data_IF_244167376482
#
_entry.id   IF_244167376482
#
_cell.length_a   1.000
_cell.length_b   1.000
_cell.length_c   1.000
_cell.angle_alpha   90.00
_cell.angle_beta   90.00
_cell.angle_gamma   90.00
#
_symmetry.space_group_name_H-M   'P 1'
#
loop_
_entity.id
_entity.type
_entity.pdbx_description
1 polymer ?
#
# COMPACT_ATOMS: atom_id res chain seq x y z
N UNK A 1 31.90 13.66 -2.17
CA UNK A 1 31.13 12.48 -1.80
C UNK A 1 29.85 12.14 -1.69
N UNK A 2 28.72 11.97 -2.37
CA UNK A 2 27.72 12.53 -2.40
C UNK A 2 27.13 10.86 -1.48
N UNK A 3 26.77 11.54 -0.32
CA UNK A 3 26.12 10.29 0.43
C UNK A 3 24.90 8.93 -0.16
N UNK A 4 24.76 8.46 -0.55
CA UNK A 4 24.05 7.18 -0.83
C UNK A 4 22.40 7.83 -0.78
N UNK A 5 21.82 7.58 -1.75
CA UNK A 5 20.79 7.88 -2.08
C UNK A 5 19.37 7.57 -1.83
N UNK A 6 19.40 8.54 -0.23
CA UNK A 6 18.06 7.54 0.49
C UNK A 6 16.93 7.82 0.01
N UNK A 7 16.17 6.34 -0.18
CA UNK A 7 14.84 6.75 0.04
C UNK A 7 13.83 8.05 0.77
N UNK A 8 13.74 8.55 0.22
CA UNK A 8 12.36 9.31 1.01
C UNK A 8 11.10 9.07 0.84
N UNK A 9 10.31 8.84 2.38
CA UNK A 9 9.16 8.20 2.67
C UNK A 9 8.35 9.10 3.56
N UNK A 10 7.10 9.64 3.04
CA UNK A 10 5.88 9.75 3.35
C UNK A 10 5.28 9.12 4.50
N UNK A 11 5.06 8.74 5.45
CA UNK A 11 4.29 8.11 6.37
C UNK A 11 3.25 9.01 7.18
N UNK A 12 2.08 8.97 6.18
CA UNK A 12 0.19 9.45 6.97
C UNK A 12 0.27 8.78 8.30
N UNK A 13 0.37 9.96 9.32
CA UNK A 13 -0.43 9.37 10.90
C UNK A 13 -1.29 10.08 11.25
N UNK A 14 -2.73 9.39 11.73
CA UNK A 14 -4.00 10.15 12.62
C UNK A 14 -3.68 9.57 13.54
N UNK A 15 -3.07 9.05 14.37
CA UNK A 15 -3.42 8.16 15.67
C UNK A 15 -3.91 6.87 15.70
N UNK A 16 -4.51 6.82 14.76
CA UNK A 16 -5.59 5.32 14.62
C UNK A 16 -4.68 4.29 14.95
N UNK A 17 -5.18 2.67 15.34
CA UNK A 17 -4.61 1.46 15.51
C UNK A 17 -3.60 1.12 14.82
N UNK A 18 -4.31 1.82 12.86
CA UNK A 18 -4.02 1.22 11.86
C UNK A 18 -2.67 1.95 11.19
N UNK A 19 -2.66 3.25 11.76
CA UNK A 19 -1.67 4.30 11.72
C UNK A 19 -0.46 3.35 12.48
N UNK A 20 -0.53 3.10 13.87
CA UNK A 20 0.71 2.79 14.45
C UNK A 20 1.45 1.35 13.76
N UNK A 21 0.01 0.84 13.25
CA UNK A 21 0.65 -0.52 12.39
C UNK A 21 1.62 -0.19 11.70
N UNK A 22 0.64 1.00 10.85
CA UNK A 22 1.89 1.07 9.71
C UNK A 22 3.29 1.80 9.92
N UNK A 23 3.09 2.89 11.21
CA UNK A 23 4.42 2.79 11.64
C UNK A 23 5.88 1.99 11.93
N UNK A 24 4.89 0.86 12.44
CA UNK A 24 5.69 -0.79 12.45
C UNK A 24 5.84 -1.11 11.72
N UNK A 25 4.94 -1.47 10.49
CA UNK A 25 5.40 -1.79 9.62
C UNK A 25 7.12 -1.45 8.48
N UNK A 26 6.55 0.29 8.36
CA UNK A 26 7.84 0.49 8.02
C UNK A 26 8.87 0.95 8.61
N UNK A 27 8.89 0.66 9.88
CA UNK A 27 9.98 0.71 10.77
C UNK A 27 10.55 -0.63 10.70
N UNK A 28 9.82 -1.90 10.12
CA UNK A 28 10.78 -2.98 10.29
C UNK A 28 10.64 -3.38 8.63
N UNK A 29 10.61 -2.92 8.09
CA UNK A 29 10.28 -3.25 6.32
C UNK A 29 11.50 -2.57 5.54
N UNK A 30 11.62 -1.19 5.99
CA UNK A 30 12.29 -0.39 5.32
C UNK A 30 13.93 -0.60 5.62
N UNK A 31 15.04 -0.88 4.78
CA UNK A 31 16.24 -0.01 5.73
C UNK A 31 16.66 1.18 6.22
N UNK A 32 17.14 1.41 7.19
CA UNK A 32 17.26 1.98 8.23
C UNK A 32 18.73 3.22 7.51
N UNK A 33 19.85 2.20 7.21
CA UNK A 33 20.90 3.18 6.41
C UNK A 33 20.41 3.93 5.10
N UNK A 34 19.27 3.64 4.43
CA UNK A 34 18.97 3.95 3.09
C UNK A 34 17.78 4.82 3.12
N UNK A 35 16.92 4.87 4.21
CA UNK A 35 15.98 5.71 4.31
C UNK A 35 15.84 6.58 5.08
N UNK A 36 14.86 7.51 4.55
CA UNK A 36 14.69 8.61 5.07
C UNK A 36 13.32 9.02 5.27
N UNK A 37 12.60 9.25 6.45
CA UNK A 37 10.85 9.34 6.69
C UNK A 37 10.54 10.86 7.30
N UNK A 38 9.13 11.09 6.30
CA UNK A 38 8.80 12.43 6.84
C UNK A 38 7.07 11.89 7.95
N UNK A 39 7.38 11.83 9.20
CA UNK A 39 5.74 11.45 9.67
C UNK A 39 5.06 13.02 9.43
N UNK A 40 3.59 12.39 8.75
CA UNK A 40 3.27 13.60 8.47
C UNK A 40 1.59 13.31 9.08
N UNK A 41 0.77 14.44 10.02
CA UNK A 41 -0.16 14.45 10.44
C UNK A 41 -1.20 15.85 9.69
N UNK A 42 -2.00 15.70 9.32
CA UNK A 42 -2.87 16.57 9.29
C UNK A 42 -4.10 16.98 10.27
N UNK A 43 -4.23 18.40 11.33
CA UNK A 43 -4.02 18.73 12.33
C UNK A 43 -5.38 19.50 11.74
N UNK A 44 -6.40 18.80 12.61
CA UNK A 44 -7.99 19.49 12.20
C UNK A 44 -8.47 20.23 13.57
N UNK A 45 -8.15 21.93 13.25
CA UNK A 45 -8.45 22.84 14.64
C UNK A 45 -9.85 21.96 15.58
N UNK A 46 -11.00 21.42 14.47
CA UNK A 46 -12.69 21.40 15.33
C UNK A 46 -12.22 19.84 14.24
N UNK A 47 -12.84 18.95 15.62
CA UNK A 47 -13.65 18.01 15.15
C UNK A 47 -14.58 18.05 13.66
N UNK A 48 -14.39 17.00 12.85
CA UNK A 48 -15.72 16.82 11.72
C UNK A 48 -17.18 17.45 12.58
N UNK A 49 -17.19 16.81 13.22
CA UNK A 49 -18.26 16.93 14.31
C UNK A 49 -18.84 18.12 14.60
N UNK A 50 -18.10 18.96 15.20
CA UNK A 50 -18.68 20.34 15.13
C UNK A 50 -18.97 21.24 14.25
N UNK A 51 -18.55 20.91 12.51
CA UNK A 51 -18.63 21.70 11.84
C UNK A 51 -20.21 22.71 11.56
N UNK A 52 -21.27 21.21 11.92
CA UNK A 52 -22.41 21.80 12.05
C UNK A 52 -22.91 22.51 13.17
N UNK A 53 -22.13 22.93 14.35
CA UNK A 53 -22.79 23.26 15.64
C UNK A 53 -22.25 24.73 15.28
N UNK A 54 -20.85 24.93 14.14
CA UNK A 54 -21.01 26.67 14.34
C UNK A 54 -21.71 27.64 13.74
N UNK A 55 -22.73 26.89 12.79
CA UNK A 55 -24.07 27.64 12.21
C UNK A 55 -24.99 28.42 13.64
N UNK A 56 -24.69 27.81 15.04
CA UNK A 56 -25.95 28.22 15.83
C UNK A 56 -25.54 29.53 16.78
N UNK A 57 -26.14 30.22 17.06
CA UNK A 57 -25.86 31.37 17.93
C UNK A 57 -25.54 31.82 19.16
N UNK A 58 -25.14 30.28 19.99
CA UNK A 58 -24.74 30.09 21.46
C UNK A 58 -22.92 30.06 21.65
N UNK A 59 -22.59 30.44 20.76
CA UNK A 59 -21.27 29.99 20.53
C UNK A 59 -19.91 30.66 21.91
N UNK A 60 -20.43 31.41 22.02
CA UNK A 60 -19.76 31.83 23.50
C UNK A 60 -19.23 31.38 24.10
N UNK A 61 -20.09 30.64 25.48
CA UNK A 61 -19.82 29.51 25.80
C UNK A 61 -19.44 28.15 25.22
N UNK A 62 -19.44 27.96 24.18
CA UNK A 62 -18.57 26.46 23.59
C UNK A 62 -17.33 26.46 23.20
N UNK A 63 -17.09 28.52 22.73
CA UNK A 63 -15.64 28.29 22.37
C UNK A 63 -14.38 28.34 23.11
N UNK A 64 -14.59 28.56 24.82
CA UNK A 64 -13.75 27.67 25.78
C UNK A 64 -13.56 26.45 26.00
N UNK A 65 -14.58 25.48 25.82
CA UNK A 65 -14.51 24.18 25.58
C UNK A 65 -14.24 23.63 24.17
N UNK A 66 -14.53 23.97 22.95
CA UNK A 66 -13.74 23.46 21.97
C UNK A 66 -12.14 24.31 21.43
N UNK A 67 -11.55 25.48 22.56
CA UNK A 67 -10.35 25.54 22.70
C UNK A 67 -9.69 24.80 23.52
N UNK A 68 -10.12 24.06 24.86
CA UNK A 68 -9.32 23.25 25.66
C UNK A 68 -9.71 21.74 24.75
N UNK A 69 -10.64 21.53 23.82
CA UNK A 69 -10.50 20.03 22.83
C UNK A 69 -9.55 20.23 22.40
N UNK A 70 -9.30 21.39 21.66
CA UNK A 70 -8.07 21.74 20.30
C UNK A 70 -6.65 21.10 21.26
N UNK A 71 -6.71 22.08 22.79
CA UNK A 71 -6.00 21.98 23.36
C UNK A 71 -4.83 20.31 23.81
N UNK A 72 -6.05 19.87 24.03
CA UNK A 72 -6.20 18.33 24.60
C UNK A 72 -5.83 17.03 23.06
N UNK A 73 -6.73 17.48 21.61
CA UNK A 73 -6.23 16.62 20.64
C UNK A 73 -4.87 16.93 20.14
N UNK A 74 -4.22 18.17 20.39
CA UNK A 74 -2.88 18.61 19.95
C UNK A 74 -1.80 17.85 20.72
N UNK A 75 -2.17 17.85 22.12
CA UNK A 75 -1.16 16.98 23.32
C UNK A 75 -1.11 15.79 22.79
N UNK A 76 -2.87 15.23 22.62
CA UNK A 76 -2.54 13.94 21.74
C UNK A 76 -1.83 13.54 20.33
N UNK A 77 -1.75 14.30 19.43
CA UNK A 77 -1.51 14.10 18.14
C UNK A 77 0.49 14.55 17.98
N UNK A 78 0.82 15.53 19.28
CA UNK A 78 2.64 15.59 19.74
C UNK A 78 2.99 14.13 20.29
N UNK A 79 1.81 13.53 21.46
CA UNK A 79 2.17 12.04 22.19
C UNK A 79 2.44 11.20 20.99
N UNK A 80 1.15 10.96 20.25
CA UNK A 80 1.35 10.20 19.02
C UNK A 80 2.66 10.18 18.01
N UNK A 81 2.66 11.54 17.53
CA UNK A 81 4.20 11.59 16.73
C UNK A 81 5.66 11.35 17.23
N UNK A 82 5.29 11.68 18.51
CA UNK A 82 6.97 11.38 19.43
C UNK A 82 7.13 10.09 19.61
N UNK A 83 5.47 9.12 19.64
CA UNK A 83 5.64 7.70 19.82
C UNK A 83 5.95 6.76 18.83
N UNK A 84 5.54 7.26 17.29
CA UNK A 84 5.51 6.72 16.29
C UNK A 84 7.33 7.03 15.64
N UNK A 85 7.59 8.34 16.11
CA UNK A 85 9.44 8.48 16.25
C UNK A 85 9.94 7.63 16.93
N UNK A 86 9.95 7.48 17.96
CA UNK A 86 10.21 6.59 18.99
C UNK A 86 10.59 5.09 18.16
N UNK A 87 9.65 4.53 17.87
CA UNK A 87 9.50 3.03 16.88
C UNK A 87 10.59 3.28 16.16
N UNK A 88 10.64 4.44 14.86
CA UNK A 88 11.76 4.24 14.24
C UNK A 88 13.49 3.95 14.71
N UNK A 89 13.42 4.98 15.93
CA UNK A 89 14.76 4.62 16.54
C UNK A 89 15.06 3.44 17.13
N UNK A 90 13.88 3.09 17.70
CA UNK A 90 14.04 1.82 18.20
C UNK A 90 14.63 0.77 17.12
N UNK A 91 14.19 0.69 16.25
CA UNK A 91 14.52 0.07 14.85
C UNK A 91 15.74 0.70 13.90
N UNK A 92 16.54 1.34 14.78
CA UNK A 92 17.75 1.69 13.85
C UNK A 92 18.10 2.76 13.06
N UNK A 93 16.81 3.62 12.86
CA UNK A 93 16.50 4.65 12.15
C UNK A 93 17.50 5.81 12.83
N UNK A 94 17.94 6.47 12.29
CA UNK A 94 19.23 7.74 12.88
C UNK A 94 18.05 8.76 13.14
N UNK A 95 17.96 9.65 14.15
CA UNK A 95 16.99 10.74 14.49
C UNK A 95 17.31 11.77 13.11
N UNK A 96 18.64 12.20 12.78
CA UNK A 96 18.87 13.10 11.39
C UNK A 96 18.01 12.84 10.77
N UNK A 97 17.28 11.45 10.37
CA UNK A 97 17.04 10.89 8.83
C UNK A 97 15.52 10.95 9.36
N UNK A 98 14.74 11.19 10.53
CA UNK A 98 13.37 11.15 11.21
C UNK A 98 13.12 12.90 11.44
N UNK A 99 12.02 13.17 10.24
CA UNK A 99 10.82 14.48 10.13
C UNK A 99 9.44 13.90 11.09
N UNK A 100 9.13 14.62 12.03
CA UNK A 100 7.72 15.15 12.47
C UNK A 100 7.36 16.26 11.37
N UNK A 101 6.41 16.24 10.81
CA UNK A 101 5.37 17.29 10.07
C UNK A 101 3.95 17.33 10.67
N UNK A 102 2.98 18.91 11.36
CA UNK A 102 2.43 19.09 11.80
C UNK A 102 1.39 19.64 11.02
N UNK A 103 0.82 19.19 9.88
CA UNK A 103 -0.26 20.66 9.20
C UNK A 103 -1.61 20.94 9.60
N UNK A 104 -1.46 22.07 9.72
CA UNK A 104 -2.79 22.64 9.87
C UNK A 104 -3.36 22.38 8.92
N UNK A 105 -4.99 21.60 8.55
CA UNK A 105 -6.05 21.48 7.88
C UNK A 105 -6.32 22.57 6.97
N UNK A 106 -6.10 22.66 5.65
CA UNK A 106 -6.05 23.80 4.55
C UNK A 106 -7.18 23.41 3.93
N UNK A 107 -7.63 22.20 2.70
CA UNK A 107 -8.21 21.83 2.02
C UNK A 107 -8.96 20.52 2.16
N UNK A 108 -8.35 19.63 3.31
CA UNK A 108 -9.21 18.47 3.74
C UNK A 108 -7.90 17.82 3.88
N UNK A 109 -8.37 16.80 4.61
CA UNK A 109 -7.03 15.82 5.03
C UNK A 109 -6.39 14.93 3.70
N UNK A 110 -7.20 14.02 2.70
CA UNK A 110 -6.89 13.41 1.74
C UNK A 110 -6.12 14.69 0.49
N UNK A 111 -6.65 15.93 0.49
CA UNK A 111 -5.74 16.50 -0.30
C UNK A 111 -4.95 17.50 -0.15
N UNK A 112 -4.32 17.85 1.48
CA UNK A 112 -3.52 17.83 2.43
C UNK A 112 -2.12 17.03 2.40
N UNK A 113 -2.43 15.66 2.56
CA UNK A 113 -1.31 14.22 2.25
C UNK A 113 -1.27 14.41 0.85
N UNK A 114 -2.21 14.60 -0.58
CA UNK A 114 -1.84 15.08 -1.47
C UNK A 114 -0.68 16.12 -1.92
N UNK A 115 -1.38 17.09 -1.52
CA UNK A 115 -0.04 18.42 -1.65
C UNK A 115 1.21 18.14 -1.26
N UNK A 116 1.02 17.74 0.19
CA UNK A 116 2.49 16.88 0.69
C UNK A 116 3.30 15.95 -0.17
N UNK A 117 2.87 15.45 -0.49
CA UNK A 117 3.14 13.76 -1.35
C UNK A 117 3.84 14.55 -2.39
N UNK A 118 3.74 15.88 -3.33
CA UNK A 118 4.09 15.99 -4.66
C UNK A 118 5.36 16.76 -4.07
N UNK A 119 5.61 16.56 -2.99
CA UNK A 119 7.40 17.37 -2.62
C UNK A 119 8.41 16.17 -3.13
N UNK A 120 9.56 16.45 -2.76
CA UNK A 120 10.74 15.55 -3.07
C UNK A 120 10.13 13.94 -2.13
N UNK A 121 9.37 12.92 -2.83
CA UNK A 121 8.72 11.83 -1.88
C UNK A 121 8.88 10.48 -3.04
N UNK A 122 9.98 9.16 -2.53
CA UNK A 122 9.79 8.40 -3.33
C UNK A 122 8.65 7.40 -2.89
N UNK A 123 8.02 7.34 -1.70
CA UNK A 123 6.68 7.18 -1.26
C UNK A 123 5.55 7.42 -0.76
N UNK A 124 4.80 7.58 -0.38
CA UNK A 124 3.83 7.59 0.32
C UNK A 124 3.18 6.06 0.83
N UNK A 125 3.17 6.04 2.52
CA UNK A 125 2.80 5.09 3.00
C UNK A 125 2.07 5.32 4.16
N UNK A 126 0.62 4.95 3.85
CA UNK A 126 -0.69 5.22 4.92
C UNK A 126 -1.36 4.01 5.55
N UNK A 127 -2.10 4.35 6.34
CA UNK A 127 -3.44 3.23 6.86
C UNK A 127 -4.98 2.69 5.87
N UNK A 128 -5.09 2.22 5.99
CA UNK A 128 -6.16 1.59 5.10
C UNK A 128 -7.13 2.28 5.48
N UNK A 129 -7.29 2.50 6.85
CA UNK A 129 -8.41 3.15 7.86
C UNK A 129 -7.99 3.64 8.54
N UNK A 130 -9.27 4.87 9.06
CA UNK A 130 -8.22 6.05 9.85
C UNK A 130 -9.14 5.88 11.28
N UNK A 131 -9.17 6.98 12.09
CA UNK A 131 -10.12 7.17 13.21
C UNK A 131 -11.31 6.62 13.36
N UNK A 132 -11.88 7.31 11.73
CA UNK A 132 -13.60 6.60 11.74
C UNK A 132 -13.55 5.26 11.40
N UNK A 133 -13.42 4.57 12.18
CA UNK A 133 -13.87 3.19 11.80
C UNK A 133 -15.27 2.39 11.24
N UNK A 134 -15.83 2.81 10.31
CA UNK A 134 -17.14 2.36 10.00
C UNK A 134 -17.11 1.23 9.50
N UNK A 135 -17.89 0.12 10.43
CA UNK A 135 -17.34 -1.17 10.08
C UNK A 135 -18.42 -1.79 8.75
N UNK A 136 -17.35 -2.76 7.80
CA UNK A 136 -18.00 -3.26 6.65
C UNK A 136 -17.32 -2.60 5.13
N UNK A 137 -16.73 -1.39 5.80
CA UNK A 137 -15.90 -0.68 4.53
C UNK A 137 -14.62 -0.87 4.57
N UNK A 138 -13.95 -1.32 3.54
CA UNK A 138 -12.89 -2.44 2.98
C UNK A 138 -11.40 -1.43 3.14
N UNK A 139 -11.58 0.09 2.76
CA UNK A 139 -10.79 1.31 2.86
C UNK A 139 -11.31 2.12 3.47
N UNK A 140 -10.83 3.32 3.75
CA UNK A 140 -11.10 4.54 4.20
C UNK A 140 -11.42 5.84 3.38
N UNK A 141 -11.78 6.39 3.77
CA UNK A 141 -12.32 7.38 2.53
C UNK A 141 -10.97 8.90 2.34
N UNK A 142 -10.50 8.62 3.08
CA UNK A 142 -8.83 9.27 2.48
C UNK A 142 -8.07 8.24 2.00
N UNK A 143 -7.98 7.32 2.16
CA UNK A 143 -7.18 6.30 1.54
C UNK A 143 -7.54 6.19 -0.08
N UNK A 144 -9.09 6.22 -0.16
CA UNK A 144 -9.69 5.64 -1.27
C UNK A 144 -9.45 6.89 -2.14
N UNK A 145 -9.59 8.34 -1.49
CA UNK A 145 -9.51 9.66 -2.32
C UNK A 145 -7.73 9.95 -2.68
N UNK A 146 -7.40 9.69 -1.73
CA UNK A 146 -5.44 9.29 -2.38
C UNK A 146 -5.31 8.90 -3.51
N UNK A 147 -5.32 7.12 -3.53
CA UNK A 147 -5.40 6.34 -4.44
C UNK A 147 -5.66 6.71 -5.76
N UNK A 148 -7.24 7.32 -5.77
CA UNK A 148 -7.92 7.87 -7.26
C UNK A 148 -7.08 9.01 -7.53
N UNK A 149 -6.65 9.56 -6.58
CA UNK A 149 -6.33 11.09 -7.12
C UNK A 149 -4.12 10.85 -7.51
N UNK A 150 -3.81 10.14 -6.37
CA UNK A 150 -2.10 10.27 -6.53
C UNK A 150 -1.85 9.17 -7.43
N UNK A 151 -0.99 9.52 -8.57
CA UNK A 151 -0.96 8.83 -9.33
C UNK A 151 0.58 8.10 -10.30
N UNK A 152 1.31 9.44 -9.93
CA UNK A 152 2.77 9.48 -10.11
C UNK A 152 3.77 9.03 -8.55
N UNK A 153 3.35 8.69 -7.82
CA UNK A 153 4.12 8.79 -6.70
C UNK A 153 3.97 6.85 -6.12
N UNK A 154 4.66 6.18 -5.86
CA UNK A 154 4.21 4.57 -5.28
C UNK A 154 3.46 4.93 -3.97
N UNK A 155 2.48 3.85 -3.90
CA UNK A 155 1.69 4.19 -2.94
C UNK A 155 1.32 3.22 -2.09
N UNK A 156 1.85 2.37 -0.78
CA UNK A 156 1.38 2.13 0.16
C UNK A 156 0.84 1.66 1.32
N UNK A 157 -0.33 1.15 1.13
CA UNK A 157 -1.22 0.96 2.17
C UNK A 157 -1.36 -0.13 2.81
N UNK A 158 -1.32 0.03 4.25
CA UNK A 158 -1.66 -0.95 5.14
C UNK A 158 -2.07 -1.40 5.98
N UNK A 159 -2.78 -2.25 5.95
CA UNK A 159 -3.52 -3.25 6.75
C UNK A 159 -3.93 -3.72 7.81
N UNK A 160 -4.48 -4.07 8.97
CA UNK A 160 -4.24 -4.58 10.23
C UNK A 160 -2.59 -4.71 10.32
N UNK A 161 -2.48 -5.85 10.87
CA UNK A 161 -0.64 -6.37 11.34
C UNK A 161 -0.09 -6.48 10.39
N UNK A 162 0.47 -6.63 9.13
CA UNK A 162 1.13 -7.37 8.31
C UNK A 162 2.18 -7.82 8.85
N UNK A 163 2.99 -9.02 8.75
CA UNK A 163 4.18 -9.69 8.64
C UNK A 163 5.26 -9.01 7.87
N UNK A 164 6.39 -9.00 8.18
CA UNK A 164 7.61 -8.41 6.97
C UNK A 164 8.42 -9.62 6.46
N UNK A 165 8.00 -11.15 6.45
CA UNK A 165 9.22 -12.03 6.24
C UNK A 165 8.57 -12.27 4.37
N UNK A 166 7.48 -12.17 4.08
CA UNK A 166 7.79 -12.86 2.46
C UNK A 166 6.54 -11.26 1.48
N UNK A 167 7.51 -11.17 0.53
CA UNK A 167 6.66 -10.48 -0.22
C UNK A 167 6.30 -11.29 -1.74
N UNK A 168 5.16 -10.55 -2.26
CA UNK A 168 4.41 -11.40 -3.16
C UNK A 168 4.71 -10.00 -4.44
N UNK A 169 4.80 -10.44 -5.52
CA UNK A 169 4.83 -9.31 -6.36
C UNK A 169 3.62 -9.78 -7.80
N UNK A 170 2.75 -9.44 -8.01
CA UNK A 170 1.85 -9.41 -9.04
C UNK A 170 2.61 -9.19 -10.50
N UNK A 171 2.40 -10.23 -11.08
CA UNK A 171 3.32 -10.26 -12.56
C UNK A 171 2.16 -10.48 -13.53
N UNK A 172 1.92 -9.69 -14.77
CA UNK A 172 1.05 -9.73 -15.55
C UNK A 172 1.97 -9.64 -16.77
N UNK A 173 3.05 -9.58 -17.16
CA UNK A 173 4.13 -8.97 -18.17
C UNK A 173 3.71 -7.64 -18.71
N UNK A 174 3.01 -6.71 -17.89
CA UNK A 174 2.94 -5.67 -18.24
C UNK A 174 3.95 -4.93 -18.13
N UNK A 175 4.73 -3.70 -18.37
CA UNK A 175 5.77 -2.47 -18.28
C UNK A 175 5.42 -2.11 -17.01
N UNK A 176 4.18 -2.09 -15.94
CA UNK A 176 3.90 -1.21 -14.57
C UNK A 176 4.35 -2.71 -13.95
N UNK A 177 3.85 -3.85 -13.99
CA UNK A 177 4.38 -4.56 -13.64
C UNK A 177 6.13 -4.95 -12.82
N UNK A 178 6.54 -4.97 -14.40
CA UNK A 178 8.29 -4.94 -13.93
C UNK A 178 8.46 -3.26 -13.04
N UNK A 179 7.96 -2.18 -13.29
CA UNK A 179 8.47 -0.65 -12.74
C UNK A 179 8.24 -1.55 -11.29
N UNK A 180 7.37 -2.68 -10.70
CA UNK A 180 7.14 -3.01 -9.66
C UNK A 180 8.20 -3.55 -9.11
N UNK A 181 8.53 -4.66 -9.95
CA UNK A 181 9.87 -5.21 -9.42
C UNK A 181 11.05 -4.31 -9.05
N UNK A 182 11.11 -3.29 -10.30
CA UNK A 182 12.04 -2.06 -10.26
C UNK A 182 12.16 -1.16 -9.04
N UNK A 183 11.25 -1.02 -8.34
CA UNK A 183 11.26 -0.04 -7.46
C UNK A 183 11.18 -1.05 -6.21
N UNK A 184 10.88 -2.09 -6.40
CA UNK A 184 11.47 -3.38 -4.75
C UNK A 184 12.50 -3.20 -4.73
N UNK A 185 13.71 -3.65 -6.08
CA UNK A 185 14.75 -3.50 -5.86
C UNK A 185 15.14 -2.63 -5.21
N UNK A 186 15.11 -0.76 -5.86
CA UNK A 186 15.64 0.49 -5.77
C UNK A 186 15.32 0.72 -4.11
N UNK A 187 13.89 -0.06 -3.70
CA UNK A 187 13.57 0.23 -2.16
C UNK A 187 14.51 -0.31 -0.95
N UNK A 188 14.40 -2.19 -1.14
CA UNK A 188 14.95 -3.10 -0.45
C UNK A 188 16.39 -3.52 -0.80
N UNK A 189 16.98 -3.01 -1.54
CA UNK A 189 18.33 -3.52 -2.17
C UNK A 189 19.06 -4.24 -0.86
N UNK A 190 19.87 -5.20 -0.83
CA UNK A 190 20.25 -5.78 0.14
C UNK A 190 19.64 -6.68 1.55
N UNK A 191 18.45 -6.00 1.29
CA UNK A 191 17.78 -7.09 2.28
C UNK A 191 17.14 -8.62 1.40
N UNK A 192 17.48 -8.91 2.20
CA UNK A 192 17.14 -10.33 2.29
C UNK A 192 15.43 -10.98 2.74
N UNK A 193 14.74 -11.00 1.86
CA UNK A 193 13.53 -11.75 1.90
C UNK A 193 13.39 -12.63 1.26
N UNK A 194 12.34 -13.88 1.23
CA UNK A 194 11.49 -13.79 0.28
C UNK A 194 10.32 -14.02 -0.46
N UNK A 195 10.77 -14.02 -1.98
CA UNK A 195 9.89 -13.35 -2.75
C UNK A 195 9.41 -13.85 -4.03
N UNK A 196 8.25 -13.79 -3.95
CA UNK A 196 6.65 -14.49 -4.91
C UNK A 196 6.63 -14.25 -6.23
N UNK A 197 6.99 -14.18 -7.10
CA UNK A 197 6.58 -13.79 -8.43
C UNK A 197 5.47 -14.33 -8.85
N UNK A 198 4.13 -13.44 -9.00
CA UNK A 198 3.02 -14.64 -9.09
C UNK A 198 2.38 -13.80 -10.49
N UNK A 199 1.75 -15.20 -11.06
CA UNK A 199 1.18 -15.02 -11.91
C UNK A 199 -0.40 -15.82 -11.97
N UNK A 200 -1.45 -15.29 -12.21
CA UNK A 200 -2.71 -16.11 -12.23
C UNK A 200 -3.55 -16.28 -13.77
N UNK A 201 -3.89 -16.87 -14.12
CA UNK A 201 -4.62 -17.52 -15.42
C UNK A 201 -6.17 -17.82 -14.96
N UNK A 202 -7.26 -17.29 -15.63
CA UNK A 202 -8.36 -17.25 -15.06
C UNK A 202 -8.92 -18.13 -16.03
N UNK A 203 -10.20 -18.56 -15.65
CA UNK A 203 -10.81 -19.97 -16.05
C UNK A 203 -11.62 -19.21 -17.30
N UNK A 204 -11.73 -19.62 -18.74
CA UNK A 204 -12.44 -18.94 -19.57
C UNK A 204 -13.93 -19.86 -19.33
N UNK A 205 -14.87 -19.60 -19.50
CA UNK A 205 -16.54 -20.22 -19.18
C UNK A 205 -17.23 -20.03 -18.07
N UNK A 206 -18.17 -20.37 -17.64
CA UNK A 206 -19.54 -20.82 -17.16
C UNK A 206 -19.00 -19.98 -15.61
N UNK A 207 -20.32 -19.73 -14.80
CA UNK A 207 -20.52 -19.82 -13.47
C UNK A 207 -20.27 -21.34 -12.86
N UNK A 208 -19.59 -21.14 -11.57
CA UNK A 208 -19.98 -22.76 -10.84
C UNK A 208 -20.55 -23.21 -10.68
N UNK A 209 -21.75 -23.04 -11.51
CA UNK A 209 -23.62 -23.72 -11.26
C UNK A 209 -23.45 -24.92 -11.92
N UNK A 210 -22.65 -24.80 -13.14
CA UNK A 210 -23.19 -26.59 -13.89
C UNK A 210 -22.15 -26.86 -13.01
N UNK A 211 -23.11 -27.84 -12.65
CA UNK A 211 -22.57 -29.43 -12.35
C UNK A 211 -21.85 -30.01 -13.49
N UNK A 212 -20.77 -30.83 -12.63
CA UNK A 212 -19.16 -31.77 -14.27
C UNK A 212 -19.55 -32.10 -14.52
N UNK A 213 -20.00 -32.00 -15.56
CA UNK A 213 -20.06 -32.88 -16.92
C UNK A 213 -19.76 -31.65 -17.84
N UNK A 214 -18.70 -32.27 -18.34
CA UNK A 214 -17.65 -31.74 -19.39
C UNK A 214 -17.69 -29.99 -19.42
N UNK A 215 -16.61 -29.76 -19.30
CA UNK A 215 -16.18 -28.57 -19.66
C UNK A 215 -15.79 -28.61 -21.21
N UNK A 216 -17.12 -28.52 -22.18
CA UNK A 216 -16.87 -28.16 -23.44
C UNK A 216 -15.13 -27.26 -24.09
N UNK A 217 -15.20 -26.35 -23.44
CA UNK A 217 -13.62 -25.58 -23.91
C UNK A 217 -12.48 -25.55 -23.09
N UNK A 218 -12.65 -26.76 -22.40
CA UNK A 218 -11.24 -27.52 -21.71
C UNK A 218 -10.23 -27.37 -22.54
N UNK A 219 -10.17 -27.78 -23.88
CA UNK A 219 -9.42 -27.84 -24.73
C UNK A 219 -8.72 -26.74 -24.75
N UNK A 220 -9.30 -25.61 -25.31
CA UNK A 220 -9.09 -24.48 -25.29
C UNK A 220 -8.57 -23.50 -24.16
N UNK A 221 -9.15 -24.06 -23.36
CA UNK A 221 -8.69 -23.37 -21.87
C UNK A 221 -7.21 -23.48 -21.87
N UNK A 222 -7.03 -25.15 -21.56
CA UNK A 222 -5.55 -25.09 -21.85
C UNK A 222 -4.82 -24.98 -22.45
N UNK A 223 -4.86 -24.94 -24.07
CA UNK A 223 -4.10 -24.36 -24.76
C UNK A 223 -3.83 -22.72 -24.94
N UNK A 224 -5.15 -21.98 -24.13
CA UNK A 224 -4.79 -20.21 -23.89
C UNK A 224 -3.86 -19.95 -22.79
N UNK A 225 -3.75 -20.89 -22.16
CA UNK A 225 -3.00 -21.14 -20.38
C UNK A 225 -1.60 -21.44 -21.11
N UNK A 226 -1.11 -22.12 -21.98
CA UNK A 226 -0.15 -22.55 -22.07
C UNK A 226 0.68 -21.70 -23.10
N UNK A 227 -0.31 -21.19 -24.00
CA UNK A 227 0.17 -20.00 -24.70
C UNK A 227 0.56 -18.32 -23.78
N UNK A 228 -0.34 -18.10 -22.84
CA UNK A 228 0.11 -17.04 -22.24
C UNK A 228 1.16 -17.70 -20.94
N UNK A 229 1.20 -18.76 -20.77
CA UNK A 229 2.67 -19.39 -20.02
C UNK A 229 3.81 -18.73 -20.68
N UNK A 230 3.90 -19.08 -22.17
CA UNK A 230 4.96 -19.09 -22.85
C UNK A 230 5.17 -17.08 -22.94
N UNK A 231 4.06 -16.50 -22.40
CA UNK A 231 4.28 -15.27 -22.91
C UNK A 231 4.95 -14.37 -21.28
N UNK A 232 4.42 -14.90 -20.44
CA UNK A 232 4.35 -14.45 -18.96
C UNK A 232 5.85 -15.24 -18.56
N UNK A 233 6.11 -16.36 -19.03
CA UNK A 233 7.29 -16.52 -18.28
C UNK A 233 8.93 -15.93 -18.51
N UNK A 234 9.26 -15.75 -19.74
CA UNK A 234 10.31 -14.32 -19.96
C UNK A 234 10.46 -13.30 -18.95
N UNK A 235 9.05 -12.55 -18.94
CA UNK A 235 8.96 -11.40 -18.09
C UNK A 235 9.31 -11.91 -16.57
N UNK A 236 8.81 -13.18 -16.18
CA UNK A 236 9.31 -13.43 -14.61
C UNK A 236 10.18 -14.00 -14.23
N UNK A 237 11.18 -14.53 -15.89
CA UNK A 237 12.54 -14.59 -15.73
C UNK A 237 13.46 -13.20 -15.36
N UNK A 238 12.91 -12.27 -16.19
CA UNK A 238 13.82 -11.44 -16.75
C UNK A 238 13.26 -10.84 -15.31
N UNK A 239 12.50 -11.01 -14.54
CA UNK A 239 11.88 -9.96 -13.08
C UNK A 239 13.02 -10.79 -11.95
N UNK A 240 13.15 -12.53 -12.00
CA UNK A 240 13.84 -12.91 -11.35
C UNK A 240 15.33 -12.72 -11.09
N UNK A 241 16.20 -12.56 -12.66
CA UNK A 241 17.05 -11.83 -12.76
C UNK A 241 17.64 -9.96 -12.32
N UNK A 242 16.56 -9.73 -12.57
CA UNK A 242 16.45 -8.13 -11.50
C UNK A 242 16.69 -8.19 -9.94
N UNK A 243 16.10 -8.74 -9.23
CA UNK A 243 15.76 -9.18 -8.28
C UNK A 243 17.35 -9.58 -7.56
N UNK A 244 17.72 -10.24 -8.18
CA UNK A 244 19.14 -11.21 -8.03
C UNK A 244 20.35 -10.26 -8.08
N UNK A 245 20.36 -9.20 -8.87
CA UNK A 245 21.35 -8.61 -9.15
C UNK A 245 20.86 -7.38 -8.06
N UNK A 246 20.10 -6.97 -7.98
CA UNK A 246 19.46 -6.00 -7.05
C UNK A 246 20.20 -6.67 -4.94
N UNK A 247 21.06 -7.97 -5.03
CA UNK A 247 20.92 -8.55 -3.90
C UNK A 247 19.70 -9.56 -2.99
N UNK A 248 18.68 -9.44 -3.47
CA UNK A 248 17.39 -9.78 -3.20
C UNK A 248 17.11 -11.61 -3.60
N UNK A 249 18.04 -12.00 -3.65
CA UNK A 249 18.39 -13.19 -3.85
C UNK A 249 18.35 -14.82 -3.48
N UNK A 250 17.86 -14.55 -2.03
CA UNK A 250 17.59 -15.69 -1.05
C UNK A 250 17.15 -16.80 -1.62
N UNK A 251 15.58 -16.41 -2.01
CA UNK A 251 14.64 -17.46 -2.24
C UNK A 251 13.06 -16.50 -2.74
N UNK A 252 13.82 -16.36 -4.36
CA UNK A 252 12.51 -16.27 -5.06
C UNK A 252 12.23 -17.37 -5.85
N UNK A 253 10.86 -17.48 -5.90
CA UNK A 253 9.77 -18.62 -5.98
C UNK A 253 8.76 -17.99 -7.64
N UNK A 254 9.00 -18.58 -8.57
CA UNK A 254 7.79 -18.20 -9.43
C UNK A 254 6.56 -18.86 -9.37
N UNK A 255 5.45 -18.40 -9.66
CA UNK A 255 4.28 -19.38 -9.29
C UNK A 255 3.46 -18.52 -10.19
N UNK A 256 2.79 -19.84 -10.67
CA UNK A 256 1.63 -19.76 -12.16
C UNK A 256 0.53 -20.63 -11.65
N UNK A 257 -0.17 -19.55 -11.44
CA UNK A 257 -2.20 -20.34 -11.28
C UNK A 257 -2.73 -20.22 -12.74
N UNK A 258 -3.40 -21.29 -12.76
CA UNK A 258 -4.44 -21.55 -13.78
C UNK A 258 -5.91 -21.74 -13.55
N UNK A 259 -6.96 -21.86 -13.98
CA UNK A 259 -8.42 -21.84 -14.04
C UNK A 259 -8.48 -21.02 -12.83
N UNK A 260 -8.45 -19.88 -12.37
CA UNK A 260 -9.04 -19.12 -11.06
C UNK A 260 -10.03 -18.22 -11.62
N UNK A 261 -11.35 -18.51 -10.65
CA UNK A 261 -12.54 -17.83 -10.88
C UNK A 261 -12.23 -16.02 -10.81
N UNK A 262 -11.16 -15.79 -9.79
CA UNK A 262 -10.60 -14.18 -10.20
C UNK A 262 -8.84 -14.35 -9.87
N UNK A 263 -8.46 -13.40 -10.34
CA UNK A 263 -7.09 -13.00 -9.87
C UNK A 263 -6.82 -12.41 -8.89
N UNK A 264 -7.54 -11.80 -8.39
CA UNK A 264 -7.21 -10.87 -7.17
C UNK A 264 -7.54 -12.03 -5.93
N UNK A 265 -8.55 -12.66 -6.06
CA UNK A 265 -8.64 -13.38 -5.00
C UNK A 265 -7.74 -14.31 -4.68
N UNK A 266 -7.35 -15.12 -5.92
CA UNK A 266 -5.77 -16.09 -6.02
C UNK A 266 -4.82 -15.17 -5.37
N UNK A 267 -4.74 -14.39 -5.57
CA UNK A 267 -3.53 -13.45 -5.59
C UNK A 267 -3.44 -13.11 -3.86
N UNK A 268 -4.63 -13.00 -3.25
CA UNK A 268 -4.56 -12.74 -1.96
C UNK A 268 -4.39 -14.15 -1.51
N UNK A 269 -5.51 -15.06 -1.49
CA UNK A 269 -5.27 -16.49 -0.63
C UNK A 269 -3.80 -16.90 -0.70
N UNK A 270 -2.87 -17.23 -2.18
CA UNK A 270 -1.54 -17.83 -2.53
C UNK A 270 -0.70 -16.43 -1.32
N UNK A 271 -1.13 -15.52 -1.12
CA UNK A 271 -0.33 -14.68 -0.31
C UNK A 271 -0.39 -15.00 1.00
N UNK A 272 -1.41 -15.10 1.37
CA UNK A 272 -1.93 -15.40 2.81
C UNK A 272 -1.24 -16.88 2.73
N UNK A 273 -1.26 -17.83 2.10
CA UNK A 273 -0.79 -19.60 2.09
C UNK A 273 0.69 -19.39 2.51
N UNK A 274 1.48 -18.30 1.87
CA UNK A 274 3.11 -18.68 1.37
C UNK A 274 3.05 -17.33 2.94
N UNK A 275 2.52 -17.32 3.72
CA UNK A 275 2.89 -16.07 4.53
C UNK A 275 3.36 -14.39 4.50
N UNK A 276 2.94 -14.15 3.29
CA UNK A 276 3.06 -12.27 2.54
C UNK A 276 2.76 -11.57 3.41
N UNK A 277 3.25 -11.20 3.91
CA UNK A 277 2.56 -9.89 4.93
C UNK A 277 3.10 -8.35 3.63
N UNK A 278 3.34 -8.35 2.31
CA UNK A 278 3.43 -7.17 1.50
C UNK A 278 2.73 -7.89 -0.05
N UNK A 279 1.76 -7.37 -1.18
CA UNK A 279 1.62 -7.63 -2.19
C UNK A 279 2.00 -6.34 -2.45
N UNK A 280 2.67 -6.52 -4.01
CA UNK A 280 3.20 -5.50 -4.77
C UNK A 280 2.24 -5.42 -6.01
N UNK A 281 2.03 -4.87 -6.51
CA UNK A 281 1.24 -4.53 -7.65
C UNK A 281 1.66 -3.10 -8.63
N UNK A 282 1.64 -3.54 -9.71
CA UNK A 282 0.88 -2.17 -10.43
C UNK A 282 -0.20 -1.46 -10.78
N UNK A 283 0.11 -0.25 -10.90
CA UNK A 283 -1.39 0.36 -10.11
C UNK A 283 -2.44 -0.08 -12.03
N UNK A 284 -1.36 -0.31 -13.09
CA UNK A 284 -2.32 -0.50 -14.36
C UNK A 284 -2.23 -2.05 -14.49
N UNK A 285 -2.76 -2.52 -15.62
CA UNK A 285 -2.23 -4.21 -16.15
C UNK A 285 -2.47 -3.78 -17.67
N UNK A 286 -2.24 -5.06 -18.55
CA UNK A 286 -2.27 -5.02 -19.70
C UNK A 286 -3.39 -4.07 -20.52
N UNK A 287 -4.40 -4.25 -19.90
CA UNK A 287 -5.84 -4.23 -20.57
C UNK A 287 -5.92 -2.58 -19.87
N UNK A 288 -5.11 -1.69 -20.07
CA UNK A 288 -4.96 -0.10 -19.81
C UNK A 288 -6.19 0.35 -20.52
N UNK A 289 -7.35 0.67 -19.59
CA UNK A 289 -8.79 1.45 -19.56
C UNK A 289 -8.29 2.52 -19.46
N UNK A 290 -8.30 3.52 -20.27
CA UNK A 290 -7.68 5.47 -19.99
C UNK A 290 -8.60 5.80 -19.26
N UNK A 291 -9.96 5.53 -18.87
CA UNK A 291 -10.84 6.19 -17.59
C UNK A 291 -10.71 5.93 -16.53
N UNK A 292 -10.15 4.80 -16.30
CA UNK A 292 -9.66 4.08 -14.81
C UNK A 292 -8.08 4.37 -14.19
N UNK A 293 -7.96 5.32 -13.31
CA UNK A 293 -6.72 5.59 -12.68
C UNK A 293 -6.23 3.99 -11.67
N UNK A 294 -6.79 3.13 -11.78
CA UNK A 294 -6.39 1.86 -11.12
C UNK A 294 -6.99 1.02 -11.59
N UNK A 295 -6.08 0.30 -11.86
CA UNK A 295 -6.50 -1.67 -12.63
C UNK A 295 -7.33 -2.23 -12.12
N UNK A 296 -8.69 -2.78 -12.47
CA UNK A 296 -9.32 -4.05 -11.61
C UNK A 296 -8.78 -4.43 -10.46
N UNK A 297 -7.46 -5.19 -10.64
CA UNK A 297 -7.10 -6.48 -9.93
C UNK A 297 -6.26 -5.93 -8.95
N UNK A 298 -5.61 -4.16 -9.23
CA UNK A 298 -5.02 -3.60 -7.81
C UNK A 298 -6.16 -3.12 -7.20
N UNK A 299 -7.12 -2.81 -7.77
CA UNK A 299 -8.35 -2.46 -6.66
C UNK A 299 -9.02 -3.05 -5.72
N UNK A 300 -9.31 -4.42 -6.16
CA UNK A 300 -9.73 -5.51 -5.92
C UNK A 300 -8.74 -6.17 -4.67
N UNK A 301 -7.80 -6.13 -4.67
CA UNK A 301 -6.43 -6.46 -3.90
C UNK A 301 -6.13 -5.83 -2.45
N UNK A 302 -6.29 -4.49 -2.74
CA UNK A 302 -6.45 -2.82 -1.94
C UNK A 302 -8.04 -3.15 -0.74
N UNK A 303 -9.02 -3.35 -1.67
CA UNK A 303 -10.33 -4.02 -1.09
C UNK A 303 -9.97 -5.08 -0.19
N UNK A 304 -9.54 -6.23 -0.28
CA UNK A 304 -9.89 -7.49 0.32
C UNK A 304 -8.18 -8.19 0.58
N UNK A 305 -7.46 -7.09 0.84
CA UNK A 305 -6.18 -7.91 1.94
C UNK A 305 -6.67 -7.31 3.02
N UNK A 306 -6.14 -8.09 3.93
CA UNK A 306 -6.10 -7.95 5.30
C UNK A 306 -5.18 -8.24 5.84
N UNK A 307 -4.06 -7.64 6.79
CA UNK A 307 -3.04 -7.96 7.36
C UNK A 307 -2.23 -7.95 6.41
N UNK A 308 -2.40 -7.45 5.28
CA UNK A 308 -1.44 -7.57 4.27
C UNK A 308 -0.91 -5.76 4.10
N UNK A 309 0.14 -5.36 3.61
CA UNK A 309 0.61 -4.21 2.86
C UNK A 309 0.51 -4.19 1.49
N UNK A 310 -0.23 -3.42 0.71
CA UNK A 310 -0.26 -3.24 -0.64
C UNK A 310 0.76 -2.37 -1.07
N UNK A 311 1.49 -2.69 -2.42
CA UNK A 311 2.12 -1.47 -2.43
C UNK A 311 1.85 -1.34 -3.68
N UNK A 312 1.14 0.31 -4.42
CA UNK A 312 0.70 0.50 -5.28
C UNK A 312 1.54 0.95 -6.39
N UNK A 313 2.17 0.45 -7.31
CA UNK A 313 3.11 1.29 -8.12
C UNK A 313 2.81 1.79 -9.58
N UNK A 314 3.31 3.26 -9.44
CA UNK A 314 2.65 3.72 -11.01
C UNK A 314 3.04 3.20 -12.12
#
# INVERSE_FOLDING_TARGET
MGGPNRKKILVAVDGSNESISTVNYVAKMMPPAQTEVTLFHVFSKIPEAFWDVEKSRESDLWMDKIKALEEEHGKTVRTCMKNARQTFLDHNFREQFLTIEVQNRARGIARDIIAESKRDYDMLVMGSKGTSQLNGVPIGSVANKVLGILSSLPICVVSGNPNIQNIMIAMDGSESSMRAVDYLCASLNGIKRKIILFHAMRRIGYPESSTDKANPFKEIEEAVWEDTRKLIEPSMEKAQARLADAGLNDDIILRIVTGVPSRAKALIEEAQNANCGSIIVGRTGISRVEDFNIGRVCQKVLHRAKDIAVWVVP
#
